data_IF_352094751226
#
_entry.id   IF_352094751226
#
_cell.length_a   1.000
_cell.length_b   1.000
_cell.length_c   1.000
_cell.angle_alpha   90.00
_cell.angle_beta   90.00
_cell.angle_gamma   90.00
#
_symmetry.space_group_name_H-M   'P 1'
#
loop_
_entity.id
_entity.type
_entity.pdbx_description
1 polymer ?
#
# COMPACT_ATOMS: atom_id res chain seq x y z
N UNK A 1 18.39 -30.74 -23.11
CA UNK A 1 19.33 -29.24 -23.00
C UNK A 1 18.25 -28.22 -23.11
N UNK A 2 17.71 -27.69 -21.98
CA UNK A 2 17.82 -27.45 -20.89
C UNK A 2 18.13 -26.26 -20.92
N UNK A 3 17.22 -24.95 -20.30
CA UNK A 3 16.97 -25.11 -18.89
C UNK A 3 15.95 -23.93 -18.22
N UNK A 4 15.11 -24.44 -17.88
CA UNK A 4 13.59 -23.97 -16.73
C UNK A 4 14.28 -23.29 -16.14
N UNK A 5 13.70 -21.88 -16.19
CA UNK A 5 14.51 -20.74 -14.85
C UNK A 5 12.96 -20.51 -14.21
N UNK A 6 12.63 -21.06 -13.56
CA UNK A 6 11.51 -21.31 -12.39
C UNK A 6 11.41 -20.24 -11.35
N UNK A 7 11.50 -18.85 -11.59
CA UNK A 7 11.76 -18.08 -10.12
C UNK A 7 10.76 -18.25 -9.23
N UNK A 8 11.43 -18.81 -8.35
CA UNK A 8 10.26 -18.81 -6.69
C UNK A 8 9.68 -18.03 -6.32
N UNK A 9 9.00 -17.77 -6.08
CA UNK A 9 8.27 -16.85 -4.86
C UNK A 9 7.01 -17.81 -4.25
N UNK A 10 7.30 -18.92 -3.85
CA UNK A 10 6.62 -19.43 -2.52
C UNK A 10 6.90 -19.69 -1.17
N UNK A 11 6.58 -17.79 -0.99
CA UNK A 11 7.03 -17.67 0.92
C UNK A 11 5.92 -18.50 1.62
N UNK A 12 6.00 -19.60 2.00
CA UNK A 12 5.55 -20.82 2.56
C UNK A 12 5.34 -20.17 3.94
N UNK A 13 4.02 -19.66 4.62
CA UNK A 13 3.88 -20.02 5.98
C UNK A 13 4.09 -21.48 7.07
N UNK A 14 4.97 -20.61 7.60
CA UNK A 14 4.78 -21.43 9.43
C UNK A 14 5.76 -21.54 10.31
N UNK A 15 5.09 -21.56 11.57
CA UNK A 15 5.41 -20.64 12.60
C UNK A 15 6.78 -22.05 13.34
N UNK A 16 7.59 -21.87 13.82
CA UNK A 16 8.41 -22.42 14.98
C UNK A 16 9.43 -21.19 15.69
N UNK A 17 8.72 -20.69 16.41
CA UNK A 17 9.32 -19.75 17.58
C UNK A 17 9.87 -21.04 18.65
N UNK A 18 11.14 -20.85 18.26
CA UNK A 18 12.24 -21.73 19.46
C UNK A 18 12.66 -20.87 19.78
N UNK A 19 12.95 -20.06 21.07
CA UNK A 19 13.76 -19.74 21.83
C UNK A 19 15.45 -20.50 22.08
N UNK A 20 16.49 -20.25 21.26
CA UNK A 20 17.77 -20.49 22.86
C UNK A 20 18.66 -20.09 21.41
N UNK A 21 19.60 -19.35 22.85
CA UNK A 21 20.88 -19.06 22.64
C UNK A 21 22.27 -18.08 21.59
N UNK A 22 22.38 -17.02 22.81
CA UNK A 22 23.47 -16.74 22.59
C UNK A 22 23.70 -14.65 20.97
N UNK A 23 24.30 -14.05 21.70
CA UNK A 23 24.10 -12.69 20.94
C UNK A 23 25.38 -12.33 19.99
N UNK A 24 24.75 -12.96 19.02
CA UNK A 24 25.91 -13.16 17.67
C UNK A 24 25.11 -12.55 16.66
N UNK A 25 25.60 -11.50 15.99
CA UNK A 25 24.95 -10.33 14.98
C UNK A 25 23.93 -10.30 14.45
N UNK A 26 23.53 -8.99 14.82
CA UNK A 26 22.18 -8.02 14.58
C UNK A 26 22.11 -8.93 12.97
N UNK A 27 21.22 -9.35 12.32
CA UNK A 27 21.15 -9.98 11.23
C UNK A 27 20.98 -8.71 10.29
N UNK A 28 22.03 -8.70 9.40
CA UNK A 28 21.66 -7.43 8.71
C UNK A 28 20.81 -7.52 7.51
N UNK A 29 19.64 -7.09 7.99
CA UNK A 29 18.65 -7.20 6.70
C UNK A 29 18.40 -6.09 6.12
N UNK A 30 18.43 -5.99 4.19
CA UNK A 30 18.25 -4.90 3.84
C UNK A 30 17.17 -4.10 4.12
N UNK A 31 17.67 -3.22 4.15
CA UNK A 31 16.46 -1.63 4.11
C UNK A 31 15.18 -1.67 3.81
N UNK A 32 15.12 -2.24 1.88
CA UNK A 32 14.45 -2.44 1.61
C UNK A 32 13.29 -3.52 2.40
N UNK A 33 13.97 -4.62 2.75
CA UNK A 33 12.55 -5.35 3.48
C UNK A 33 12.14 -5.08 4.61
N UNK A 34 12.89 -3.86 5.81
CA UNK A 34 12.27 -3.89 6.71
C UNK A 34 11.32 -2.59 6.53
N UNK A 35 11.55 -1.57 5.59
CA UNK A 35 10.43 -0.62 4.55
C UNK A 35 9.49 -1.61 4.11
N UNK A 36 9.60 -2.73 3.56
CA UNK A 36 8.59 -3.01 3.01
C UNK A 36 7.47 -4.12 3.79
N UNK A 37 8.01 -4.65 4.83
CA UNK A 37 7.39 -5.09 6.35
C UNK A 37 6.67 -3.77 6.77
N UNK A 38 7.38 -2.69 6.95
CA UNK A 38 6.57 -1.93 8.14
C UNK A 38 5.50 -1.06 7.15
N UNK A 39 5.61 -1.00 5.40
CA UNK A 39 4.64 -0.70 5.07
C UNK A 39 3.14 -1.76 4.80
N UNK A 40 3.87 -2.91 4.52
CA UNK A 40 2.84 -3.90 5.00
C UNK A 40 1.94 -4.13 6.16
N UNK A 41 2.41 -3.87 7.52
CA UNK A 41 1.49 -3.19 8.71
C UNK A 41 0.61 -2.10 8.53
N UNK A 42 1.56 -1.30 8.02
CA UNK A 42 0.58 -0.05 7.93
C UNK A 42 -0.21 0.03 6.80
N UNK A 43 -0.30 -1.10 5.89
CA UNK A 43 -1.56 -1.21 4.96
C UNK A 43 -2.80 -1.98 5.95
N UNK A 44 -2.48 -3.07 6.75
CA UNK A 44 -3.17 -3.65 7.71
C UNK A 44 -4.05 -2.40 8.86
N UNK A 45 -3.14 -1.76 9.09
CA UNK A 45 -3.56 -0.78 10.28
C UNK A 45 -4.54 -0.15 9.33
N UNK A 46 -4.17 0.75 8.42
CA UNK A 46 -5.10 1.19 7.38
C UNK A 46 -6.31 0.97 6.99
N UNK A 47 -6.55 -0.42 6.78
CA UNK A 47 -7.60 -1.74 6.23
C UNK A 47 -8.65 -1.88 7.42
N UNK A 48 -7.91 -1.69 8.71
CA UNK A 48 -8.57 -1.86 9.87
C UNK A 48 -9.70 -0.78 10.08
N UNK A 49 -9.12 0.33 10.24
CA UNK A 49 -10.01 1.69 9.96
C UNK A 49 -10.77 2.01 9.08
N UNK A 50 -10.44 1.51 7.62
CA UNK A 50 -10.89 1.37 6.67
C UNK A 50 -12.28 0.90 6.71
N UNK A 51 -12.69 -0.04 7.71
CA UNK A 51 -13.46 -1.40 7.99
C UNK A 51 -14.51 -0.87 8.84
N UNK A 52 -13.72 -0.35 9.80
CA UNK A 52 -14.25 0.87 10.78
C UNK A 52 -15.53 2.02 10.67
N UNK A 53 -14.79 2.70 9.64
CA UNK A 53 -16.06 3.32 8.71
C UNK A 53 -14.98 4.64 8.78
N UNK A 54 -14.02 4.53 8.55
CA UNK A 54 -13.34 6.00 8.56
C UNK A 54 -13.00 6.03 7.27
N UNK A 55 -13.57 7.51 6.55
CA UNK A 55 -13.56 7.69 4.83
C UNK A 55 -12.28 7.59 4.46
N UNK A 56 -11.71 8.73 5.23
CA UNK A 56 -9.78 8.79 4.47
C UNK A 56 -9.15 8.19 4.68
N UNK A 57 -9.38 6.81 5.15
CA UNK A 57 -9.20 5.77 5.76
C UNK A 57 -9.22 4.35 4.12
N UNK A 58 -10.22 4.50 4.11
CA UNK A 58 -11.23 3.89 3.18
C UNK A 58 -10.93 4.28 1.65
N UNK A 59 -10.28 6.11 1.43
CA UNK A 59 -9.29 6.89 0.33
C UNK A 59 -8.01 6.07 0.22
N UNK A 60 -7.00 6.35 1.07
CA UNK A 60 -5.75 5.14 2.07
C UNK A 60 -5.76 4.13 0.87
N UNK A 61 -6.63 2.80 1.76
CA UNK A 61 -6.32 1.76 1.21
C UNK A 61 -7.21 1.96 -0.07
N UNK A 62 -8.13 2.66 -1.00
CA UNK A 62 -7.55 2.79 -2.45
C UNK A 62 -6.17 2.59 -3.10
N UNK A 63 -6.39 3.99 -3.03
CA UNK A 63 -4.67 4.43 -3.39
C UNK A 63 -3.82 3.56 -3.42
N UNK A 64 -4.01 2.51 -2.24
CA UNK A 64 -2.58 1.73 -1.50
C UNK A 64 -2.58 0.61 -2.81
N UNK A 65 -4.17 0.52 -3.08
CA UNK A 65 -4.16 -1.10 -3.60
C UNK A 65 -3.91 -0.66 -5.29
N UNK A 66 -3.80 0.99 -5.44
CA UNK A 66 -3.85 1.65 -7.17
C UNK A 66 -2.49 1.61 -7.28
N UNK A 67 -1.50 2.00 -6.25
CA UNK A 67 -0.02 2.25 -6.51
C UNK A 67 0.77 0.71 -6.05
N UNK A 68 0.10 -0.73 -5.75
CA UNK A 68 0.76 -1.25 -5.07
C UNK A 68 2.12 -1.11 -4.24
N UNK A 69 1.27 -0.02 -2.74
CA UNK A 69 2.15 0.11 -1.93
C UNK A 69 1.80 -0.56 -0.77
N UNK A 70 2.21 -1.55 -0.33
CA UNK A 70 2.46 -2.74 0.95
C UNK A 70 1.55 -3.89 0.57
N UNK A 71 0.86 -3.31 -0.80
CA UNK A 71 -0.19 -4.61 -1.57
C UNK A 71 0.14 -4.81 -2.80
N UNK A 72 -0.06 -6.35 -3.12
CA UNK A 72 -0.01 -6.41 -4.74
C UNK A 72 -1.01 -5.42 -5.48
N UNK A 73 -0.58 -4.64 -6.54
CA UNK A 73 -1.46 -3.74 -7.29
C UNK A 73 -3.01 -4.49 -7.45
N UNK A 74 -3.53 -3.93 -7.08
CA UNK A 74 -5.08 -3.92 -7.66
C UNK A 74 -6.22 -2.96 -7.93
N UNK A 75 -6.40 -2.70 -9.04
CA UNK A 75 -7.04 -1.39 -9.34
C UNK A 75 -8.75 -1.93 -9.26
N UNK A 76 -9.23 -2.94 -9.26
CA UNK A 76 -10.72 -3.47 -8.64
C UNK A 76 -10.90 -3.16 -7.51
N UNK A 77 -9.61 -3.54 -6.94
CA UNK A 77 -9.88 -3.37 -5.22
C UNK A 77 -9.81 -2.09 -5.09
N UNK A 78 -9.08 -1.39 -5.38
CA UNK A 78 -8.51 -0.13 -5.30
C UNK A 78 -9.94 1.11 -5.47
N UNK A 79 -10.65 1.04 -6.52
CA UNK A 79 -11.76 1.58 -6.77
C UNK A 79 -12.69 1.08 -6.12
N UNK A 80 -13.15 -0.07 -5.96
CA UNK A 80 -14.00 -0.41 -4.86
C UNK A 80 -14.61 0.37 -3.81
N UNK A 81 -12.79 0.61 -2.68
CA UNK A 81 -12.52 1.41 -2.15
C UNK A 81 -13.08 2.79 -2.14
N UNK A 82 -12.38 3.15 -3.60
CA UNK A 82 -12.97 4.52 -3.91
C UNK A 82 -14.11 5.13 -4.14
N UNK A 83 -14.86 3.85 -4.37
CA UNK A 83 -16.24 4.25 -4.38
C UNK A 83 -16.54 3.90 -3.25
N UNK A 84 -16.64 3.43 -2.23
CA UNK A 84 -17.52 3.27 -1.00
C UNK A 84 -17.26 4.63 -0.44
N UNK A 85 -15.57 4.79 -0.24
CA UNK A 85 -15.88 6.39 0.44
C UNK A 85 -16.36 7.72 -0.35
N UNK A 86 -16.54 7.66 -1.80
CA UNK A 86 -18.00 8.35 -2.48
C UNK A 86 -18.83 8.36 -2.22
N UNK A 87 -19.59 7.44 -1.76
CA UNK A 87 -21.01 7.24 -1.35
C UNK A 87 -21.13 8.11 0.06
N UNK A 88 -19.31 8.21 0.62
CA UNK A 88 -19.81 9.06 1.98
C UNK A 88 -19.80 10.65 2.05
N UNK A 89 -18.62 10.86 0.82
CA UNK A 89 -17.93 12.30 0.42
C UNK A 89 -17.69 12.39 -1.32
N UNK A 90 -18.66 12.80 -1.65
CA UNK A 90 -18.22 13.04 -3.39
C UNK A 90 -16.73 13.02 -3.61
N UNK A 91 -16.48 14.18 -2.94
CA UNK A 91 -15.27 14.35 -3.27
C UNK A 91 -13.90 13.23 -3.02
N UNK A 92 -14.22 12.23 -2.27
CA UNK A 92 -13.34 11.14 -2.40
C UNK A 92 -12.58 10.68 -3.70
N UNK A 93 -13.36 10.64 -4.81
CA UNK A 93 -12.88 10.12 -6.12
C UNK A 93 -11.86 11.40 -6.42
N UNK A 94 -12.03 12.44 -6.53
CA UNK A 94 -11.00 13.19 -6.99
C UNK A 94 -9.59 13.07 -6.55
N UNK A 95 -9.30 12.80 -5.12
CA UNK A 95 -8.03 11.87 -4.49
C UNK A 95 -7.78 10.28 -4.59
N UNK A 96 -8.63 9.38 -4.81
CA UNK A 96 -8.20 8.12 -4.94
C UNK A 96 -7.06 7.99 -6.12
N UNK A 97 -7.15 8.97 -6.82
CA UNK A 97 -5.74 8.22 -8.15
C UNK A 97 -4.31 9.16 -8.00
N UNK A 98 -4.23 9.26 -6.65
CA UNK A 98 -3.10 10.36 -6.21
C UNK A 98 -2.40 9.36 -5.01
N UNK A 99 -1.02 9.31 -4.83
CA UNK A 99 -0.49 8.49 -4.19
C UNK A 99 -0.92 8.51 -3.06
N UNK A 100 -0.20 7.64 -1.78
CA UNK A 100 -1.31 7.46 -0.68
C UNK A 100 0.21 8.75 -0.05
N UNK A 101 -0.58 9.31 1.18
CA UNK A 101 0.14 10.41 2.01
C UNK A 101 0.51 12.00 1.13
N UNK A 102 -0.22 11.72 -0.37
CA UNK A 102 -0.09 13.27 -0.87
C UNK A 102 -1.98 13.87 -0.80
N UNK A 103 -2.05 14.33 0.36
CA UNK A 103 -3.15 15.69 -0.02
C UNK A 103 -3.24 16.51 -0.91
N UNK A 104 -4.56 16.23 -1.17
CA UNK A 104 -4.73 17.50 -2.37
C UNK A 104 -4.58 19.19 -2.32
N UNK A 105 -3.81 19.62 -0.87
CA UNK A 105 -2.98 21.04 -1.19
C UNK A 105 -2.10 21.11 -1.69
N UNK A 106 -0.83 20.57 -2.16
CA UNK A 106 0.22 20.42 -2.74
C UNK A 106 0.29 20.33 -3.98
N UNK A 107 -0.06 21.26 -4.77
CA UNK A 107 0.28 21.54 -6.25
C UNK A 107 -0.93 21.12 -6.96
N UNK A 108 -2.19 22.08 -6.94
CA UNK A 108 -2.65 22.99 -7.85
C UNK A 108 -1.78 23.96 -8.64
N UNK A 109 -0.38 23.43 -8.94
CA UNK A 109 -0.26 24.64 -9.99
C UNK A 109 -0.62 23.72 -11.31
N UNK A 110 -2.19 24.69 -11.11
CA UNK A 110 -2.38 25.09 -12.70
C UNK A 110 -1.76 25.47 -13.20
N UNK A 111 -1.24 24.55 -14.11
CA UNK A 111 -0.54 24.87 -15.63
C UNK A 111 -1.38 25.68 -16.37
N UNK A 112 -1.98 26.57 -16.27
CA UNK A 112 -2.73 27.77 -17.11
C UNK A 112 -1.52 27.52 -18.46
N UNK A 113 -1.26 27.38 -19.53
CA UNK A 113 -1.24 27.42 -20.51
C UNK A 113 -2.60 27.66 -21.44
N UNK A 114 -2.62 29.03 -21.60
CA UNK A 114 -3.50 29.10 -22.82
C UNK A 114 -3.66 30.31 -22.78
N UNK A 115 -2.58 31.34 -23.69
CA UNK A 115 -3.20 32.14 -24.36
C UNK A 115 -3.30 33.68 -24.33
N UNK A 116 -2.75 34.49 -24.09
CA UNK A 116 -2.90 35.85 -25.07
C UNK A 116 -1.45 36.46 -25.51
#
# INVERSE_FOLDING_TARGET
MDHNNSNNNRINKDKNMSRNSSPEIEERFPLAAVVNDCVRRWFLDTLKEAKAGDITMQVLVGQMYNSGYGVTMNARKGNAWIEKASRSRSSARKVGDKRPGYNASDSDSDKVNAEA
#
